data_IF_941291693750
#
_entry.id   IF_941291693750
#
_cell.length_a   1.000
_cell.length_b   1.000
_cell.length_c   1.000
_cell.angle_alpha   90.00
_cell.angle_beta   90.00
_cell.angle_gamma   90.00
#
_symmetry.space_group_name_H-M   'P 1'
#
loop_
_entity.id
_entity.type
_entity.pdbx_description
1 polymer ?
#
# COMPACT_ATOMS: atom_id res chain seq x y z
N UNK A 1 3.75 -7.59 13.32
CA UNK A 1 3.61 -6.74 12.39
C UNK A 1 4.53 -5.82 12.38
N UNK A 2 4.85 -5.42 11.10
CA UNK A 2 6.74 -4.59 10.55
C UNK A 2 5.56 -3.62 9.90
N UNK A 3 6.04 -2.36 10.12
CA UNK A 3 5.65 -0.87 9.18
C UNK A 3 6.36 0.04 10.15
N UNK A 4 5.74 1.34 9.75
CA UNK A 4 6.03 2.51 10.10
C UNK A 4 4.80 3.20 10.87
N UNK A 5 5.07 3.87 12.13
CA UNK A 5 4.26 4.66 12.47
C UNK A 5 3.45 6.11 11.51
N UNK A 6 2.69 6.52 12.08
CA UNK A 6 2.57 7.83 11.03
C UNK A 6 3.53 9.02 10.87
N UNK A 7 4.47 9.10 12.37
CA UNK A 7 5.33 10.12 12.08
C UNK A 7 6.55 9.66 11.67
N UNK A 8 6.86 8.35 11.93
CA UNK A 8 8.12 7.69 10.84
C UNK A 8 7.91 7.36 9.69
N UNK A 9 6.54 7.69 9.20
CA UNK A 9 6.04 7.61 7.69
C UNK A 9 6.33 8.77 7.33
N UNK A 10 6.13 9.89 8.28
CA UNK A 10 6.29 11.77 8.04
C UNK A 10 7.73 11.68 7.71
N UNK A 11 8.48 11.05 8.45
CA UNK A 11 10.05 11.56 8.69
C UNK A 11 10.59 11.20 7.40
N UNK A 12 9.69 9.88 7.47
CA UNK A 12 10.91 9.44 5.94
C UNK A 12 10.32 9.82 4.55
N UNK A 13 9.31 10.39 4.52
CA UNK A 13 8.56 11.04 3.19
C UNK A 13 9.07 12.65 2.86
N UNK A 14 9.92 13.01 4.16
CA UNK A 14 10.62 14.07 4.45
C UNK A 14 11.83 14.20 3.83
N UNK A 15 12.53 12.98 4.44
CA UNK A 15 13.57 12.27 3.60
C UNK A 15 13.71 12.25 2.34
N UNK A 16 13.16 11.77 1.98
CA UNK A 16 13.00 11.74 0.24
C UNK A 16 12.54 12.59 -0.48
N UNK A 17 12.35 13.52 -0.07
CA UNK A 17 12.36 15.04 -0.78
C UNK A 17 11.23 15.93 -0.68
N UNK A 18 9.55 15.24 -0.45
CA UNK A 18 8.48 15.20 -0.51
C UNK A 18 8.25 16.76 0.48
N UNK A 19 7.64 17.59 -0.52
CA UNK A 19 6.89 19.00 0.25
C UNK A 19 6.08 18.87 1.01
N UNK A 20 4.71 18.19 0.74
CA UNK A 20 3.18 18.02 1.07
C UNK A 20 3.38 15.88 0.58
N UNK A 21 2.69 15.94 1.88
CA UNK A 21 1.86 14.47 1.53
C UNK A 21 1.16 13.73 2.27
N UNK A 22 0.56 13.17 2.27
CA UNK A 22 -1.29 12.65 2.63
C UNK A 22 -1.05 11.23 2.60
N UNK A 23 -1.16 11.04 4.29
CA UNK A 23 -1.31 9.11 4.22
C UNK A 23 -2.79 8.63 3.94
N UNK A 24 -2.70 8.01 2.82
CA UNK A 24 -3.77 6.65 2.82
C UNK A 24 -4.44 5.72 3.79
N UNK A 25 -4.90 4.71 3.09
CA UNK A 25 -5.40 3.44 4.23
C UNK A 25 -3.68 2.51 4.29
N UNK A 26 -4.22 1.89 5.36
CA UNK A 26 -2.68 1.49 5.29
C UNK A 26 -3.18 -0.09 5.96
N UNK A 27 -2.22 -0.45 6.96
CA UNK A 27 -2.08 -2.19 7.52
C UNK A 27 -2.43 -3.25 6.19
N UNK A 28 -3.50 -3.84 6.80
CA UNK A 28 -3.95 -5.18 6.12
C UNK A 28 -4.18 -4.34 4.40
N UNK A 29 -4.81 -3.12 4.12
CA UNK A 29 -5.08 -2.75 3.05
C UNK A 29 -4.05 -2.14 1.62
N UNK A 30 -3.13 -2.05 2.59
CA UNK A 30 -1.51 -1.91 2.07
C UNK A 30 -1.15 -2.63 0.54
N UNK A 31 -1.06 -2.59 -0.21
CA UNK A 31 -0.93 -3.12 -1.56
C UNK A 31 -0.52 -2.42 -2.72
N UNK A 32 0.51 -2.90 -3.20
CA UNK A 32 1.02 -2.40 -4.69
C UNK A 32 1.43 -3.36 -5.71
N UNK A 33 0.41 -3.26 -6.96
CA UNK A 33 -0.03 -3.68 -7.81
C UNK A 33 0.76 -2.98 -9.03
N UNK A 34 1.48 -4.17 -10.07
CA UNK A 34 2.38 -3.51 -11.11
C UNK A 34 2.62 -5.07 -11.53
N UNK A 35 2.91 -4.91 -13.24
CA UNK A 35 2.86 -5.80 -14.13
C UNK A 35 1.91 -7.40 -13.44
N UNK A 36 0.43 -7.13 -13.58
CA UNK A 36 -0.57 -8.27 -13.48
C UNK A 36 -0.08 -8.69 -12.12
N UNK A 37 0.52 -8.37 -11.31
CA UNK A 37 1.25 -8.60 -9.65
C UNK A 37 1.28 -8.19 -9.26
N UNK A 38 0.73 -8.13 -7.62
CA UNK A 38 1.01 -7.66 -6.24
C UNK A 38 2.93 -7.94 -6.20
N UNK A 39 3.36 -6.94 -5.60
CA UNK A 39 4.60 -6.60 -5.26
C UNK A 39 5.18 -6.32 -4.33
N UNK A 40 4.53 -6.11 -3.28
CA UNK A 40 4.74 -6.22 -1.91
C UNK A 40 4.44 -7.41 -1.10
N UNK A 41 4.72 -7.19 0.28
CA UNK A 41 4.32 -8.68 0.98
C UNK A 41 3.12 -7.69 1.69
N UNK A 42 1.92 -8.48 1.09
CA UNK A 42 0.69 -7.85 1.94
C UNK A 42 0.19 -8.33 3.08
N UNK A 43 0.10 -7.49 4.06
CA UNK A 43 -0.65 -8.05 4.95
C UNK A 43 -2.21 -8.92 5.24
N UNK A 44 -2.66 -8.55 4.72
CA UNK A 44 -4.46 -8.50 4.19
C UNK A 44 -4.89 -8.84 5.30
N UNK A 45 -6.05 -10.00 5.27
CA UNK A 45 -6.99 -10.24 6.70
C UNK A 45 -6.82 -11.43 6.74
N UNK A 46 -7.16 -11.87 7.69
CA UNK A 46 -6.67 -13.29 8.17
C UNK A 46 -8.28 -14.21 8.12
N UNK A 47 -8.43 -14.99 7.75
CA UNK A 47 -9.37 -16.28 7.63
C UNK A 47 -9.16 -16.81 8.83
N UNK A 48 -10.28 -16.67 9.88
CA UNK A 48 -10.01 -17.47 10.82
C UNK A 48 -10.50 -18.94 10.98
N UNK A 49 -11.15 -19.27 9.62
CA UNK A 49 -11.46 -20.97 9.30
C UNK A 49 -10.27 -21.34 9.02
N UNK A 50 -9.49 -20.73 8.00
CA UNK A 50 -8.26 -21.45 7.13
C UNK A 50 -7.21 -20.96 8.04
N UNK A 51 -6.85 -20.13 8.48
CA UNK A 51 -5.36 -19.81 9.39
C UNK A 51 -5.04 -18.84 7.61
N UNK A 52 -5.30 -18.62 7.04
CA UNK A 52 -4.73 -17.90 5.94
C UNK A 52 -4.71 -16.82 5.80
N UNK A 53 -4.01 -15.85 5.45
CA UNK A 53 -3.95 -15.03 5.12
C UNK A 53 -4.58 -14.19 3.81
N UNK A 54 -5.78 -13.97 3.36
CA UNK A 54 -6.36 -13.75 2.45
C UNK A 54 -5.65 -11.65 1.85
N UNK A 55 -5.76 -11.68 0.46
CA UNK A 55 -5.95 -10.07 0.24
C UNK A 55 -7.25 -9.27 1.08
N UNK A 56 -6.90 -8.19 1.34
CA UNK A 56 -8.46 -7.60 2.08
C UNK A 56 -8.73 -6.59 0.62
N UNK A 57 -10.22 -6.90 0.69
CA UNK A 57 -10.74 -5.89 -1.00
C UNK A 57 -10.97 -4.02 -0.24
N UNK A 58 -10.30 -3.60 -0.94
CA UNK A 58 -10.54 -1.93 -1.13
C UNK A 58 -11.57 -1.48 -1.41
N UNK A 59 -11.92 -0.52 -1.35
CA UNK A 59 -12.90 0.19 -1.88
C UNK A 59 -12.50 1.47 -2.82
N UNK A 60 -10.97 1.71 -2.90
CA UNK A 60 -10.76 2.77 -4.07
C UNK A 60 -9.43 2.53 -4.28
N UNK A 61 -8.71 2.65 -5.66
CA UNK A 61 -7.55 2.78 -5.64
C UNK A 61 -6.68 3.85 -6.60
N UNK A 62 -5.68 3.96 -6.24
CA UNK A 62 -4.88 4.97 -7.52
C UNK A 62 -4.03 4.15 -8.15
N UNK A 63 -4.49 4.66 -9.67
CA UNK A 63 -3.85 3.96 -10.70
C UNK A 63 -2.54 5.16 -11.19
N UNK A 64 -1.54 4.58 -11.41
CA UNK A 64 -1.14 5.40 -12.55
C UNK A 64 -1.00 4.85 -13.82
N UNK A 65 -1.09 5.16 -14.66
CA UNK A 65 -1.32 4.96 -16.28
C UNK A 65 -0.54 5.65 -17.12
N UNK A 66 0.78 5.44 -17.74
CA UNK A 66 1.23 5.97 -18.90
C UNK A 66 0.42 6.67 -19.60
N UNK A 67 0.64 7.66 -20.13
CA UNK A 67 0.64 8.53 -21.07
C UNK A 67 0.84 8.24 -22.38
N UNK A 68 0.19 7.60 -23.16
CA UNK A 68 1.14 7.06 -24.49
C UNK A 68 1.00 8.15 -25.46
N UNK A 69 2.19 9.38 -25.29
CA UNK A 69 1.99 10.22 -26.38
C UNK A 69 2.61 9.61 -27.63
N UNK A 70 1.95 9.81 -28.18
CA UNK A 70 1.90 9.52 -30.16
C UNK A 70 2.66 10.83 -30.47
#
# INVERSE_FOLDING_TARGET
MIGLTKTELADYMLSLGCESAINLDGGGSSTLFMDEKIINNVTGDEDEVLGEHTIRPVSDAIVIIPNNIE
#
